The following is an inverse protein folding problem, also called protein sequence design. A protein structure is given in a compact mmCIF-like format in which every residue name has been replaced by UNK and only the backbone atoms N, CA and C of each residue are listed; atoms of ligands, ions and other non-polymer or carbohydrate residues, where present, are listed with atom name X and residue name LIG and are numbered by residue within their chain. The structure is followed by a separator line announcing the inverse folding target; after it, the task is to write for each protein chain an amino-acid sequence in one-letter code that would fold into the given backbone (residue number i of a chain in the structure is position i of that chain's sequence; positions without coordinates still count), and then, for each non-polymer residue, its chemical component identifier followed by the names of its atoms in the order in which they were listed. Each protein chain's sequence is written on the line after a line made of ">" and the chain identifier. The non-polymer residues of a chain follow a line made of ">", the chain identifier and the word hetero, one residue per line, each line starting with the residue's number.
data_IF_264152132371
#
_entry.id   IF_264152132371
#
_cell.length_a   1.000
_cell.length_b   1.000
_cell.length_c   1.000
_cell.angle_alpha   90.00
_cell.angle_beta   90.00
_cell.angle_gamma   90.00
#
_symmetry.space_group_name_H-M   'P 1'
#
loop_
_entity.id
_entity.type
_entity.pdbx_description
1 polymer ?
#
# COMPACT_ATOMS: atom_id res chain seq x y z
N UNK A 1 -22.68 -21.43 51.38
CA UNK A 1 -23.20 -20.39 50.56
C UNK A 1 -22.44 -19.23 50.20
N UNK A 2 -21.52 -19.84 49.19
CA UNK A 2 -20.34 -18.97 48.70
C UNK A 2 -21.08 -17.82 47.88
N UNK A 3 -21.23 -16.63 48.40
CA UNK A 3 -21.29 -15.39 47.49
C UNK A 3 -20.26 -14.59 46.15
N UNK A 4 -19.84 -15.14 45.37
CA UNK A 4 -19.40 -14.70 44.41
C UNK A 4 -19.36 -13.02 44.49
N UNK A 5 -17.61 -12.56 44.95
CA UNK A 5 -17.79 -11.48 45.13
C UNK A 5 -17.88 -10.62 43.65
N UNK A 6 -18.29 -9.56 43.98
CA UNK A 6 -19.38 -8.05 43.20
C UNK A 6 -18.31 -7.68 42.17
N UNK A 7 -18.83 -7.97 41.09
CA UNK A 7 -18.47 -7.79 39.96
C UNK A 7 -17.95 -5.75 40.16
N UNK A 8 -16.05 -6.02 39.15
CA UNK A 8 -16.11 -4.39 39.10
C UNK A 8 -16.70 -3.93 38.13
N UNK A 9 -17.33 -2.48 38.74
CA UNK A 9 -18.11 -1.68 37.98
C UNK A 9 -17.78 -1.24 36.47
N UNK A 10 -18.80 -1.20 35.60
CA UNK A 10 -18.23 -0.77 34.36
C UNK A 10 -17.20 0.63 34.41
N UNK A 11 -16.65 -0.16 33.24
CA UNK A 11 -15.35 1.01 33.00
C UNK A 11 -15.70 1.71 32.01
N UNK A 12 -16.26 3.29 31.99
CA UNK A 12 -17.10 4.31 30.92
C UNK A 12 -15.54 3.79 29.60
N UNK A 13 -16.15 3.43 28.64
CA UNK A 13 -15.84 3.37 27.39
C UNK A 13 -15.79 5.02 26.58
N UNK A 14 -14.72 5.75 27.06
CA UNK A 14 -14.41 6.71 26.33
C UNK A 14 -14.93 6.77 24.61
N UNK A 15 -16.50 6.83 24.65
CA UNK A 15 -16.62 7.38 23.05
C UNK A 15 -15.60 7.92 21.80
N UNK A 16 -14.32 7.51 21.77
CA UNK A 16 -13.98 7.67 20.89
C UNK A 16 -14.42 7.82 19.09
N UNK A 17 -15.05 8.66 18.62
CA UNK A 17 -15.81 8.96 17.32
C UNK A 17 -14.07 9.20 16.59
N UNK A 18 -14.04 8.14 15.84
CA UNK A 18 -13.33 8.88 14.38
C UNK A 18 -13.47 10.15 13.82
N UNK A 19 -12.73 11.09 14.23
CA UNK A 19 -12.78 12.52 13.45
C UNK A 19 -12.79 12.30 12.10
N UNK A 20 -13.79 12.79 11.33
CA UNK A 20 -13.99 12.73 9.68
C UNK A 20 -13.46 14.10 9.17
N UNK A 21 -11.93 13.77 8.70
CA UNK A 21 -11.65 14.12 8.40
C UNK A 21 -11.81 14.44 6.72
N UNK A 22 -11.51 15.21 5.71
CA UNK A 22 -11.61 16.11 4.51
C UNK A 22 -10.56 14.36 3.40
N UNK A 23 -10.55 14.27 2.32
CA UNK A 23 -10.70 14.15 1.32
C UNK A 23 -9.00 13.96 1.03
N UNK A 24 -8.70 15.38 0.84
CA UNK A 24 -7.75 16.38 0.96
C UNK A 24 -6.77 15.85 1.90
N UNK A 25 -7.07 16.22 3.53
CA UNK A 25 -6.52 16.01 4.51
C UNK A 25 -6.16 14.66 4.42
N UNK A 26 -7.00 13.77 4.19
CA UNK A 26 -6.40 12.24 4.37
C UNK A 26 -4.97 12.14 3.04
N UNK A 27 -5.45 12.33 1.98
CA UNK A 27 -4.37 11.83 0.80
C UNK A 27 -3.11 12.76 1.41
N UNK A 28 -3.34 14.09 1.86
CA UNK A 28 -2.11 14.87 2.48
C UNK A 28 -1.10 14.42 3.33
N UNK A 29 -2.05 13.80 4.56
CA UNK A 29 -1.25 12.92 5.45
C UNK A 29 -1.13 11.76 5.01
N UNK A 30 -1.46 11.09 4.09
CA UNK A 30 -1.02 9.63 3.37
C UNK A 30 0.26 9.64 3.31
N UNK A 31 0.36 10.92 1.99
CA UNK A 31 1.97 11.48 1.36
C UNK A 31 2.85 12.16 2.23
N UNK A 32 2.59 12.74 3.40
CA UNK A 32 3.41 12.88 4.65
C UNK A 32 4.04 11.74 5.25
N UNK A 33 3.34 11.07 5.84
CA UNK A 33 3.14 9.54 6.66
C UNK A 33 4.50 8.94 5.67
N UNK A 34 3.88 8.54 4.78
CA UNK A 34 4.78 7.91 3.53
C UNK A 34 6.09 8.43 3.39
N UNK A 35 6.55 9.48 2.88
CA UNK A 35 7.43 10.27 3.14
C UNK A 35 8.64 10.16 4.01
N UNK A 36 7.70 10.51 5.97
CA UNK A 36 8.45 10.18 6.91
C UNK A 36 8.83 9.09 6.90
N UNK A 37 7.88 7.88 6.59
CA UNK A 37 8.63 6.57 6.74
C UNK A 37 9.51 6.06 5.98
N UNK A 38 9.74 6.83 4.60
CA UNK A 38 10.48 6.49 3.63
C UNK A 38 11.96 6.70 4.43
N UNK A 39 12.34 8.30 5.05
CA UNK A 39 13.26 9.00 5.54
C UNK A 39 14.20 7.60 6.30
N UNK A 40 12.78 7.66 7.52
CA UNK A 40 13.32 7.25 8.44
C UNK A 40 13.79 5.40 8.28
N UNK A 41 13.21 4.72 7.29
CA UNK A 41 13.89 3.41 6.75
C UNK A 41 15.28 3.79 6.07
N UNK A 42 15.48 4.97 5.21
CA UNK A 42 16.90 5.30 4.67
C UNK A 42 17.94 5.39 6.06
N UNK A 43 17.30 6.19 7.50
CA UNK A 43 18.14 6.24 8.36
C UNK A 43 18.09 5.03 9.04
N UNK A 44 17.72 4.13 9.48
CA UNK A 44 17.79 2.75 9.78
C UNK A 44 18.57 1.99 8.85
N UNK A 45 18.42 2.17 7.49
CA UNK A 45 19.54 1.41 6.77
C UNK A 45 20.64 1.83 6.93
N UNK A 46 20.98 3.20 7.08
CA UNK A 46 22.85 3.74 7.31
C UNK A 46 23.16 2.95 8.77
N UNK A 47 22.33 3.12 9.96
CA UNK A 47 22.47 2.44 11.32
C UNK A 47 23.00 0.96 11.56
N UNK A 48 22.00 -0.01 10.09
CA UNK A 48 21.87 -1.23 10.16
C UNK A 48 22.45 -1.63 8.63
N UNK A 49 23.34 -1.65 8.38
CA UNK A 49 24.29 -2.15 7.07
C UNK A 49 23.54 -3.43 7.22
N UNK A 50 23.57 -4.39 7.47
CA UNK A 50 23.52 -5.90 7.78
C UNK A 50 22.00 -6.31 7.13
N UNK A 51 21.03 -5.50 7.38
CA UNK A 51 19.64 -5.18 6.95
C UNK A 51 19.59 -5.15 5.29
N UNK A 52 20.12 -4.27 5.14
CA UNK A 52 20.36 -3.84 3.58
C UNK A 52 20.89 -4.99 2.66
N UNK A 53 22.34 -5.64 3.20
CA UNK A 53 22.98 -6.63 3.20
C UNK A 53 22.19 -8.01 2.69
N UNK A 54 21.23 -8.22 3.30
CA UNK A 54 20.49 -9.46 3.12
C UNK A 54 19.74 -9.04 2.36
N UNK A 55 18.99 -8.19 1.99
CA UNK A 55 17.77 -7.53 1.01
C UNK A 55 18.55 -8.03 -0.66
N UNK A 56 19.81 -7.45 -0.40
CA UNK A 56 20.41 -6.64 -1.58
C UNK A 56 20.75 -8.77 -1.74
N UNK A 57 21.30 -9.40 -0.89
CA UNK A 57 21.27 -10.97 -1.17
C UNK A 57 20.31 -11.49 -1.99
N UNK A 58 19.37 -11.51 -0.79
CA UNK A 58 18.08 -12.40 -1.20
C UNK A 58 17.41 -11.88 -3.01
N UNK A 59 17.66 -10.00 -3.32
CA UNK A 59 17.39 -9.84 -4.56
C UNK A 59 18.53 -10.32 -5.79
N UNK A 60 19.64 -10.73 -5.64
CA UNK A 60 20.40 -11.44 -6.37
C UNK A 60 20.30 -13.14 -6.33
N UNK A 61 20.02 -13.42 -5.23
CA UNK A 61 19.18 -14.72 -5.09
C UNK A 61 17.97 -15.19 -6.58
N UNK A 62 17.57 -14.19 -5.89
CA UNK A 62 15.84 -13.95 -6.99
C UNK A 62 16.34 -13.75 -8.29
N UNK A 63 17.40 -12.95 -8.65
CA UNK A 63 17.79 -13.00 -9.84
C UNK A 63 18.41 -14.34 -10.52
N UNK A 64 19.32 -15.21 -9.86
CA UNK A 64 19.60 -16.22 -10.40
C UNK A 64 18.59 -17.13 -10.48
N UNK A 65 17.58 -17.66 -9.30
CA UNK A 65 16.96 -18.34 -9.67
C UNK A 65 15.68 -17.90 -11.01
N UNK A 66 15.41 -16.57 -11.41
CA UNK A 66 15.17 -16.53 -12.82
C UNK A 66 15.95 -16.89 -13.64
N UNK A 67 17.29 -17.19 -13.23
CA UNK A 67 17.47 -17.67 -14.68
C UNK A 67 17.44 -19.28 -15.15
N UNK A 68 18.46 -20.01 -15.83
CA UNK A 68 18.41 -21.11 -15.81
C UNK A 68 17.64 -22.03 -14.95
N UNK A 69 17.29 -23.08 -15.34
CA UNK A 69 16.66 -24.03 -14.19
C UNK A 69 17.78 -24.56 -13.33
N UNK A 70 18.55 -25.34 -14.23
CA UNK A 70 19.77 -25.73 -13.32
C UNK A 70 20.60 -24.82 -12.20
N UNK A 71 20.67 -23.45 -12.30
CA UNK A 71 21.08 -22.22 -11.06
C UNK A 71 19.68 -22.34 -10.21
N UNK A 72 18.44 -22.58 -10.54
CA UNK A 72 17.36 -22.64 -9.60
C UNK A 72 17.58 -23.85 -8.08
N UNK A 73 17.77 -24.95 -9.05
CA UNK A 73 18.02 -26.47 -8.30
C UNK A 73 18.91 -25.49 -7.11
N UNK A 74 20.46 -25.39 -8.07
CA UNK A 74 21.32 -25.08 -7.26
C UNK A 74 21.05 -23.83 -6.08
N UNK A 75 20.96 -23.28 -6.22
CA UNK A 75 20.36 -22.12 -5.36
C UNK A 75 19.18 -22.34 -4.39
N UNK A 76 18.36 -23.39 -4.76
CA UNK A 76 17.43 -24.11 -3.78
C UNK A 76 17.93 -24.78 -3.04
N UNK A 77 19.02 -25.35 -3.57
CA UNK A 77 19.74 -26.67 -2.60
C UNK A 77 20.88 -26.01 -1.25
N UNK A 78 21.07 -24.95 -2.17
CA UNK A 78 22.26 -24.38 -1.19
C UNK A 78 21.59 -23.46 0.36
N UNK A 79 20.50 -22.95 -0.30
CA UNK A 79 19.45 -22.26 0.53
C UNK A 79 19.18 -22.93 1.60
N UNK A 80 18.33 -24.38 1.26
CA UNK A 80 17.66 -25.43 2.51
C UNK A 80 19.44 -26.09 3.02
N UNK A 81 20.59 -25.83 2.89
CA UNK A 81 21.63 -26.02 3.24
C UNK A 81 22.35 -25.21 4.31
N UNK A 82 22.48 -24.34 3.60
CA UNK A 82 23.82 -22.57 4.11
C UNK A 82 22.53 -21.77 4.87
N UNK A 83 21.51 -21.86 4.75
CA UNK A 83 20.44 -20.72 4.54
C UNK A 83 20.36 -19.77 3.95
N UNK A 84 20.07 -18.53 4.81
CA UNK A 84 20.03 -16.94 3.61
C UNK A 84 21.61 -16.71 3.23
N UNK A 85 22.10 -16.89 3.69
CA UNK A 85 23.69 -16.72 3.40
C UNK A 85 24.78 -17.50 2.50
N UNK A 86 24.29 -17.74 1.25
CA UNK A 86 24.84 -18.63 0.08
C UNK A 86 26.01 -18.24 -0.61
N UNK A 87 26.78 -18.93 -0.32
CA UNK A 87 28.37 -18.76 -1.04
C UNK A 87 27.87 -18.33 -2.57
N UNK A 88 26.85 -18.61 -3.32
CA UNK A 88 26.60 -17.44 -4.81
C UNK A 88 26.33 -16.31 -4.12
N UNK A 89 25.69 -16.39 -3.07
CA UNK A 89 25.40 -14.27 -2.83
C UNK A 89 26.60 -13.76 -2.23
N UNK A 90 27.64 -14.22 -2.04
CA UNK A 90 28.40 -13.83 -1.53
C UNK A 90 28.37 -12.08 -2.93
N UNK A 91 28.74 -10.78 -1.83
CA UNK A 91 28.83 -9.41 -2.37
C UNK A 91 29.99 -9.10 -2.13
N UNK A 92 30.75 -8.54 -2.63
CA UNK A 92 31.82 -7.47 -2.49
C UNK A 92 31.40 -6.36 -1.81
N UNK A 93 32.12 -5.49 -1.30
CA UNK A 93 31.79 -4.43 -0.58
C UNK A 93 31.31 -3.18 -1.38
N UNK A 94 31.93 -3.25 -2.25
CA UNK A 94 32.02 -2.34 -3.30
C UNK A 94 30.67 -2.22 -4.31
N UNK A 95 30.37 -4.01 -4.54
CA UNK A 95 29.38 -4.34 -5.16
C UNK A 95 27.63 -3.76 -4.56
N UNK A 96 28.07 -4.31 -3.06
CA UNK A 96 27.18 -4.17 -2.35
C UNK A 96 26.54 -2.53 -2.38
N UNK A 97 27.78 -1.61 -1.83
CA UNK A 97 27.23 -0.38 -1.38
C UNK A 97 26.52 0.50 -3.02
N UNK A 98 27.04 -0.09 -4.03
CA UNK A 98 26.09 0.25 -5.36
C UNK A 98 25.13 0.11 -5.39
N UNK A 99 24.71 -1.62 -5.20
CA UNK A 99 23.20 -2.20 -5.05
C UNK A 99 22.23 -1.44 -3.75
N UNK A 100 22.85 -1.43 -3.15
CA UNK A 100 22.15 -0.53 -2.04
C UNK A 100 21.54 0.93 -1.94
N UNK A 101 22.42 1.87 -3.06
CA UNK A 101 22.57 3.18 -3.15
C UNK A 101 21.16 3.02 -4.58
N UNK A 102 21.70 2.00 -5.52
CA UNK A 102 20.28 1.54 -6.41
C UNK A 102 18.71 1.26 -5.91
N UNK A 103 18.71 0.44 -4.74
CA UNK A 103 17.63 -0.06 -4.34
C UNK A 103 17.11 1.28 -3.39
N UNK A 104 17.94 2.62 -2.88
CA UNK A 104 17.42 3.99 -2.42
C UNK A 104 16.95 4.37 -3.51
N UNK A 105 17.14 4.72 -4.80
CA UNK A 105 17.05 5.32 -5.72
C UNK A 105 15.95 4.62 -6.30
N UNK A 106 15.58 3.35 -6.47
CA UNK A 106 14.23 2.77 -6.98
C UNK A 106 12.68 3.20 -5.62
N UNK A 107 13.03 2.69 -4.72
CA UNK A 107 12.15 3.44 -3.48
C UNK A 107 12.14 4.58 -4.21
N UNK A 108 12.51 5.76 -3.79
CA UNK A 108 12.08 6.84 -4.21
C UNK A 108 11.82 7.31 -5.95
N UNK A 109 11.89 6.42 -6.80
CA UNK A 109 11.23 6.59 -7.66
C UNK A 109 9.85 6.04 -7.84
N UNK A 110 9.90 4.96 -6.81
CA UNK A 110 8.25 4.28 -6.76
C UNK A 110 7.47 5.46 -5.83
N UNK A 111 7.55 5.57 -4.97
CA UNK A 111 7.39 7.01 -4.32
C UNK A 111 7.01 7.95 -4.64
N UNK A 112 7.83 8.71 -5.81
CA UNK A 112 7.29 9.59 -6.75
C UNK A 112 6.40 9.44 -7.55
N UNK A 113 6.28 8.17 -8.60
CA UNK A 113 5.17 7.67 -9.14
C UNK A 113 3.80 7.84 -8.14
N UNK A 114 4.15 6.83 -7.50
CA UNK A 114 2.62 6.87 -6.62
C UNK A 114 2.34 8.70 -6.24
N UNK A 115 3.09 9.40 -5.59
CA UNK A 115 3.23 11.24 -5.57
C UNK A 115 2.32 11.97 -6.54
N UNK A 116 2.75 11.47 -7.60
CA UNK A 116 2.22 11.32 -8.90
C UNK A 116 0.98 11.34 -9.32
N UNK A 117 0.33 9.76 -8.99
CA UNK A 117 -0.42 9.58 -9.39
C UNK A 117 -1.25 9.86 -8.26
N UNK A 118 -1.73 9.86 -6.84
CA UNK A 118 -2.40 10.39 -6.16
C UNK A 118 -2.55 12.01 -6.84
N UNK A 119 -1.36 13.02 -6.92
CA UNK A 119 -1.63 14.42 -7.27
C UNK A 119 -2.69 14.62 -8.91
N UNK A 120 -2.08 13.49 -9.75
CA UNK A 120 -3.16 13.47 -11.05
C UNK A 120 -4.22 13.60 -10.77
N UNK A 121 -4.88 12.33 -10.06
CA UNK A 121 -6.10 12.29 -9.80
C UNK A 121 -6.79 13.23 -9.12
N UNK A 122 -6.40 14.33 -8.59
CA UNK A 122 -7.26 15.72 -8.49
C UNK A 122 -7.02 16.67 -9.36
N UNK A 123 -6.73 16.46 -10.73
CA UNK A 123 -7.37 17.13 -11.55
C UNK A 123 -8.30 16.62 -11.98
N UNK A 124 -9.21 17.47 -11.73
CA UNK A 124 -10.59 16.69 -12.46
C UNK A 124 -10.22 16.25 -13.81
N UNK A 125 -10.58 15.67 -14.17
CA UNK A 125 -10.46 15.00 -15.84
C UNK A 125 -10.96 16.39 -16.58
N UNK A 126 -10.13 17.23 -16.83
CA UNK A 126 -10.33 17.86 -17.41
C UNK A 126 -10.24 17.60 -19.10
N UNK A 127 -11.45 17.30 -19.49
CA UNK A 127 -11.73 17.22 -21.27
C UNK A 127 -11.29 15.78 -21.55
N UNK A 128 -11.49 14.73 -21.33
CA UNK A 128 -12.02 14.22 -22.23
C UNK A 128 -13.34 15.00 -22.58
N UNK A 129 -13.74 15.66 -23.44
CA UNK A 129 -14.79 15.52 -24.29
C UNK A 129 -14.43 14.01 -24.93
N UNK A 130 -15.49 13.37 -25.28
CA UNK A 130 -15.58 12.35 -25.81
C UNK A 130 -15.83 13.35 -27.15
N UNK A 131 -15.19 13.16 -28.08
CA UNK A 131 -15.82 13.83 -29.44
C UNK A 131 -16.84 12.96 -29.77
N UNK A 132 -18.24 13.82 -30.16
CA UNK A 132 -19.16 12.62 -30.41
C UNK A 132 -18.60 12.33 -31.93
N UNK A 133 -18.85 10.78 -32.06
CA UNK A 133 -18.89 10.28 -33.21
C UNK A 133 -19.88 10.55 -34.14
N UNK A 134 -19.81 11.32 -35.16
CA UNK A 134 -20.47 11.83 -36.05
C UNK A 134 -21.00 10.15 -36.80
N UNK A 135 -22.58 10.51 -37.04
CA UNK A 135 -23.69 9.63 -37.76
C UNK A 135 -23.20 7.45 -37.72
N UNK A 136 -24.17 7.17 -36.99
CA UNK A 136 -24.45 5.43 -37.88
C UNK A 136 -25.76 5.22 -36.37
N UNK A 137 -26.64 5.65 -37.09
CA UNK A 137 -28.11 5.80 -36.40
C UNK A 137 -28.53 4.53 -35.44
N UNK A 138 -28.85 4.24 -34.36
CA UNK A 138 -29.82 4.09 -33.32
C UNK A 138 -30.71 4.84 -32.58
N UNK A 139 -32.20 4.69 -32.66
CA UNK A 139 -33.30 5.05 -32.57
C UNK A 139 -32.97 5.41 -31.02
N UNK A 140 -33.07 6.14 -30.30
CA UNK A 140 -33.49 5.87 -28.43
C UNK A 140 -34.96 5.41 -28.42
N UNK A 141 -34.66 4.49 -27.33
CA UNK A 141 -35.63 3.75 -26.47
C UNK A 141 -36.15 5.25 -25.28
N UNK A 142 -37.42 6.02 -25.45
CA UNK A 142 -37.95 6.77 -24.66
C UNK A 142 -37.05 7.15 -23.16
N UNK A 143 -37.03 7.95 -22.59
CA UNK A 143 -36.77 8.52 -21.22
C UNK A 143 -38.05 8.12 -20.38
N UNK A 144 -37.58 7.19 -19.49
CA UNK A 144 -38.14 6.86 -18.25
C UNK A 144 -37.40 7.95 -17.25
N UNK A 145 -38.11 8.96 -16.87
CA UNK A 145 -38.47 9.78 -15.98
C UNK A 145 -37.22 9.01 -14.73
N UNK A 146 -36.26 9.30 -14.37
CA UNK A 146 -35.48 9.01 -13.02
C UNK A 146 -36.75 9.91 -11.93
N UNK A 147 -37.43 9.19 -11.72
CA UNK A 147 -37.88 9.34 -9.80
C UNK A 147 -36.89 9.55 -9.31
N UNK A 148 -36.53 10.33 -8.16
CA UNK A 148 -35.45 11.27 -7.33
C UNK A 148 -36.04 10.09 -6.32
N UNK A 149 -35.32 8.79 -6.61
CA UNK A 149 -35.19 7.89 -5.54
C UNK A 149 -33.78 7.74 -4.93
N UNK A 150 -33.37 8.96 -3.73
CA UNK A 150 -32.21 8.06 -3.09
C UNK A 150 -31.91 6.96 -2.75
N UNK A 151 -31.00 6.33 -2.69
CA UNK A 151 -30.61 4.44 -2.73
C UNK A 151 -30.69 4.60 -1.29
N UNK A 152 -31.87 4.27 -1.02
CA UNK A 152 -32.41 3.63 0.63
C UNK A 152 -31.17 2.80 1.48
N UNK A 153 -31.06 3.53 2.43
CA UNK A 153 -29.43 2.47 3.08
C UNK A 153 -30.34 1.06 3.67
N UNK A 154 -29.77 0.30 3.35
CA UNK A 154 -30.12 -0.64 4.43
C UNK A 154 -30.16 -0.53 5.64
N UNK A 155 -31.85 -0.48 6.22
CA UNK A 155 -32.13 -0.46 7.92
C UNK A 155 -31.13 -1.28 8.34
N UNK A 156 -30.18 -1.42 9.04
CA UNK A 156 -29.31 -2.28 9.86
C UNK A 156 -29.60 -1.50 11.16
N UNK A 157 -29.73 -0.17 11.41
CA UNK A 157 -29.84 0.46 12.94
C UNK A 157 -31.96 0.35 12.57
N UNK A 158 -31.90 0.45 13.78
CA UNK A 158 -34.07 1.19 13.79
C UNK A 158 -33.57 2.59 14.50
N UNK A 159 -34.35 3.24 13.61
CA UNK A 159 -35.08 4.60 14.40
C UNK A 159 -34.61 5.54 15.40
N UNK A 160 -33.98 5.83 14.95
CA UNK A 160 -33.15 6.59 16.68
C UNK A 160 -34.76 7.32 17.31
N UNK A 161 -34.55 7.46 18.64
CA UNK A 161 -35.10 7.84 19.58
C UNK A 161 -35.59 9.36 19.46
N UNK A 162 -36.50 9.97 19.13
CA UNK A 162 -36.92 11.77 18.91
C UNK A 162 -36.46 12.17 20.60
N UNK A 163 -35.71 12.90 20.96
CA UNK A 163 -36.02 13.44 22.20
C UNK A 163 -37.20 14.78 21.43
#
# INVERSE_FOLDING_TARGET
>A
METLEEFDGEYPLVLSFCERISPQDYEGQGLSYTQKSLQELFTQMERKPSICERVVRKRKQAENERGNLGQYLKAKFFALLQGDVNYDNTLGEMEMEEKVEQLKREMEKANDYARAAKTSSWRPAERRVRRPILMGGFSPPESKLWDSGLPAMPKIFGSFPKQ
#
